data_IF_841777865411
#
_entry.id   IF_841777865411
#
_cell.length_a   1.000
_cell.length_b   1.000
_cell.length_c   1.000
_cell.angle_alpha   90.00
_cell.angle_beta   90.00
_cell.angle_gamma   90.00
#
_symmetry.space_group_name_H-M   'P 1'
#
loop_
_entity.id
_entity.type
_entity.pdbx_description
1 polymer ?
#
# COMPACT_ATOMS: atom_id res chain seq x y z
N UNK A 1 -1.35 32.47 -33.35
CA UNK A 1 -0.73 31.87 -33.41
C UNK A 1 -1.00 30.39 -32.62
N UNK A 2 -1.82 29.32 -33.43
CA UNK A 2 -2.25 28.11 -32.55
C UNK A 2 -1.20 27.05 -32.08
N UNK A 3 -0.91 26.86 -31.05
CA UNK A 3 0.10 25.76 -30.43
C UNK A 3 -0.12 24.93 -31.14
N UNK A 4 0.39 24.63 -32.02
CA UNK A 4 0.06 22.55 -32.42
C UNK A 4 0.44 21.85 -31.05
N UNK A 5 -0.27 21.77 -30.73
CA UNK A 5 -0.27 20.23 -29.77
C UNK A 5 0.23 19.02 -29.88
N UNK A 6 0.83 18.25 -29.59
CA UNK A 6 1.49 16.94 -29.71
C UNK A 6 0.67 16.05 -30.62
N UNK A 7 1.23 15.53 -31.68
CA UNK A 7 0.75 14.82 -32.33
C UNK A 7 -0.16 13.51 -31.25
N UNK A 8 -1.36 13.37 -32.10
CA UNK A 8 -2.28 12.76 -31.50
C UNK A 8 -1.41 11.08 -31.70
N UNK A 9 -1.79 10.06 -30.35
CA UNK A 9 -1.16 8.84 -30.84
C UNK A 9 -1.63 8.27 -31.53
N UNK A 10 -0.75 6.80 -32.30
CA UNK A 10 -1.37 5.80 -32.81
C UNK A 10 -1.96 4.72 -32.21
N UNK A 11 -3.27 4.07 -32.76
CA UNK A 11 -3.46 2.70 -32.13
C UNK A 11 -2.62 1.47 -31.88
N UNK A 12 -1.42 1.85 -32.85
CA UNK A 12 -0.03 0.94 -32.65
C UNK A 12 0.76 1.46 -31.37
N UNK A 13 0.65 2.49 -31.29
CA UNK A 13 1.79 3.28 -30.42
C UNK A 13 1.00 2.89 -28.91
N UNK A 14 -0.36 3.08 -28.69
CA UNK A 14 -0.91 3.07 -27.56
C UNK A 14 -0.62 1.50 -27.38
N UNK A 15 -1.17 0.27 -28.26
CA UNK A 15 -0.88 -1.30 -27.55
C UNK A 15 0.50 -1.30 -27.40
N UNK A 16 1.61 -0.60 -28.37
CA UNK A 16 3.27 -0.78 -27.64
C UNK A 16 3.35 -0.01 -26.26
N UNK A 17 2.78 1.30 -25.75
CA UNK A 17 2.83 1.82 -24.41
C UNK A 17 1.94 0.97 -22.96
N UNK A 18 0.75 0.47 -23.73
CA UNK A 18 0.46 -1.14 -22.88
C UNK A 18 0.82 -2.17 -22.28
N UNK A 19 1.93 -2.56 -23.83
CA UNK A 19 2.87 -3.82 -23.16
C UNK A 19 3.77 -3.39 -22.45
N UNK A 20 4.82 -2.20 -22.56
CA UNK A 20 5.42 -1.71 -21.83
C UNK A 20 4.85 -1.17 -20.60
N UNK A 21 4.18 -0.47 -20.52
CA UNK A 21 3.79 -0.58 -18.88
C UNK A 21 3.41 -1.63 -18.11
N UNK A 22 2.75 -2.84 -18.71
CA UNK A 22 2.08 -4.01 -18.05
C UNK A 22 3.77 -4.59 -17.64
N UNK A 23 4.56 -5.08 -18.71
CA UNK A 23 6.24 -5.53 -18.42
C UNK A 23 6.62 -4.50 -16.92
N UNK A 24 6.59 -3.27 -17.50
CA UNK A 24 7.18 -2.00 -16.04
C UNK A 24 6.67 -3.02 -14.79
N UNK A 25 5.28 -3.02 -15.12
CA UNK A 25 4.42 -3.07 -13.67
C UNK A 25 4.98 -5.17 -12.99
N UNK A 26 4.93 -6.11 -13.87
CA UNK A 26 5.78 -7.14 -13.71
C UNK A 26 7.22 -6.76 -12.93
N UNK A 27 8.33 -6.09 -13.44
CA UNK A 27 9.07 -5.58 -13.24
C UNK A 27 9.22 -5.44 -11.57
N UNK A 28 8.21 -4.30 -11.52
CA UNK A 28 8.09 -3.88 -10.48
C UNK A 28 7.32 -5.03 -9.52
N UNK A 29 7.09 -5.15 -9.30
CA UNK A 29 6.69 -6.70 -8.50
C UNK A 29 7.17 -7.59 -7.93
N UNK A 30 7.47 -7.99 -9.32
CA UNK A 30 9.43 -8.93 -9.05
C UNK A 30 9.71 -8.15 -8.32
N UNK A 31 10.55 -7.07 -8.00
CA UNK A 31 11.03 -6.42 -7.44
C UNK A 31 10.65 -5.69 -6.01
N UNK A 32 9.87 -5.71 -5.58
CA UNK A 32 8.63 -5.54 -4.52
C UNK A 32 9.03 -7.04 -3.56
N UNK A 33 8.57 -8.61 -4.70
CA UNK A 33 9.20 -9.46 -3.62
C UNK A 33 9.98 -9.85 -3.07
N UNK A 34 11.00 -9.66 -4.15
CA UNK A 34 12.47 -9.74 -3.70
C UNK A 34 12.76 -8.90 -2.30
N UNK A 35 12.60 -7.95 -2.25
CA UNK A 35 12.87 -6.98 -1.08
C UNK A 35 12.33 -7.29 0.11
N UNK A 36 10.53 -8.14 -0.02
CA UNK A 36 9.93 -8.61 1.26
C UNK A 36 11.19 -9.82 1.15
N UNK A 37 11.38 -10.73 0.32
CA UNK A 37 11.96 -11.61 1.30
C UNK A 37 13.17 -11.65 1.64
N UNK A 38 13.80 -10.33 1.25
CA UNK A 38 15.21 -9.99 1.96
C UNK A 38 14.68 -9.29 3.40
N UNK A 39 13.78 -8.46 3.25
CA UNK A 39 13.19 -7.89 4.75
C UNK A 39 12.90 -9.28 5.91
N UNK A 40 12.27 -9.93 5.26
CA UNK A 40 12.08 -11.51 6.31
C UNK A 40 13.23 -12.17 6.38
N UNK A 41 14.31 -12.44 5.64
CA UNK A 41 15.33 -12.79 5.59
C UNK A 41 15.95 -11.94 6.96
N UNK A 42 16.42 -10.85 6.64
CA UNK A 42 17.39 -9.83 7.64
C UNK A 42 16.60 -10.18 8.90
N UNK A 43 15.17 -10.03 9.41
CA UNK A 43 14.19 -10.13 10.39
C UNK A 43 14.81 -11.34 11.21
N UNK A 44 14.76 -12.32 9.98
CA UNK A 44 14.97 -13.79 10.45
C UNK A 44 16.07 -14.07 11.81
N UNK A 45 17.37 -13.30 10.83
CA UNK A 45 19.00 -12.78 11.32
C UNK A 45 18.74 -12.15 12.47
N UNK A 46 18.18 -11.35 12.43
CA UNK A 46 18.51 -10.19 13.30
C UNK A 46 16.94 -9.69 13.76
N UNK A 47 16.51 -10.33 15.12
CA UNK A 47 15.55 -9.82 15.36
C UNK A 47 14.90 -8.81 16.00
N UNK A 48 15.44 -7.46 15.26
CA UNK A 48 15.00 -5.86 15.59
C UNK A 48 14.04 -5.56 13.78
N UNK A 49 13.15 -5.08 14.61
CA UNK A 49 12.21 -4.14 13.70
C UNK A 49 13.17 -2.86 13.20
N UNK A 50 13.10 -3.23 11.90
CA UNK A 50 13.60 -2.39 11.06
C UNK A 50 13.08 -0.35 11.23
N UNK A 51 13.97 0.24 11.23
CA UNK A 51 13.26 1.73 11.56
C UNK A 51 12.69 2.38 10.59
N UNK A 52 13.39 1.80 9.27
CA UNK A 52 12.42 3.17 8.56
C UNK A 52 11.12 2.36 8.06
N UNK A 53 10.30 3.39 7.86
CA UNK A 53 9.05 2.95 6.99
C UNK A 53 8.54 2.20 5.88
N UNK A 54 9.68 2.45 5.22
CA UNK A 54 10.19 1.35 3.69
C UNK A 54 10.00 -0.35 4.19
N UNK A 55 11.33 -0.52 5.19
CA UNK A 55 11.88 -1.40 4.70
C UNK A 55 10.46 -2.47 5.82
N UNK A 56 9.90 -1.71 7.05
CA UNK A 56 8.31 -2.28 7.83
C UNK A 56 7.56 -2.69 7.00
N UNK A 57 7.54 -1.64 5.75
CA UNK A 57 6.29 -2.29 4.78
C UNK A 57 6.99 -3.86 4.06
N UNK A 58 8.50 -3.69 3.63
CA UNK A 58 8.72 -4.87 2.85
C UNK A 58 8.39 -6.02 3.60
N UNK A 59 8.70 -5.73 5.08
CA UNK A 59 8.74 -6.77 5.90
C UNK A 59 7.11 -7.17 6.39
N UNK A 60 6.23 -6.70 6.92
CA UNK A 60 5.35 -6.60 6.74
C UNK A 60 4.78 -7.69 5.35
N UNK A 61 4.92 -7.38 4.34
CA UNK A 61 4.80 -7.54 2.88
C UNK A 61 5.00 -9.10 3.05
N UNK A 62 6.77 -9.25 3.20
CA UNK A 62 7.01 -11.09 2.95
C UNK A 62 6.60 -11.34 4.21
N UNK A 63 5.75 -11.02 5.79
CA UNK A 63 5.25 -11.89 6.85
C UNK A 63 4.05 -12.19 6.09
N UNK A 64 3.31 -11.51 5.60
CA UNK A 64 2.25 -11.67 4.99
C UNK A 64 1.96 -12.93 4.35
N UNK A 65 2.85 -12.87 3.26
CA UNK A 65 3.13 -13.75 2.08
C UNK A 65 3.22 -15.10 2.86
N UNK A 66 4.21 -14.98 4.05
CA UNK A 66 3.94 -16.55 4.72
C UNK A 66 2.76 -16.81 6.18
N UNK A 67 2.29 -15.95 6.02
CA UNK A 67 0.81 -16.08 6.79
C UNK A 67 0.85 -15.89 7.71
N UNK A 68 2.18 -15.22 8.31
CA UNK A 68 2.38 -14.25 9.80
C UNK A 68 2.31 -12.58 9.78
N UNK A 69 1.27 -12.47 10.55
CA UNK A 69 0.44 -11.16 10.82
C UNK A 69 1.50 -10.04 11.42
N UNK A 70 2.35 -9.07 10.62
CA UNK A 70 2.98 -8.07 11.60
C UNK A 70 1.97 -6.66 12.24
N UNK A 71 2.06 -7.26 13.37
CA UNK A 71 1.47 -6.58 14.13
C UNK A 71 1.84 -5.43 14.40
N UNK A 72 1.46 -4.21 14.76
CA UNK A 72 1.52 -3.20 15.79
C UNK A 72 1.01 -3.44 17.00
N UNK A 73 2.28 -3.42 18.29
CA UNK A 73 1.99 -3.19 19.79
C UNK A 73 1.02 -1.88 19.82
N UNK A 74 -0.46 -2.43 20.19
CA UNK A 74 -1.25 -1.08 20.55
C UNK A 74 -2.39 -0.50 19.61
N UNK A 75 -2.58 -0.98 18.26
CA UNK A 75 -3.38 -1.21 17.15
C UNK A 75 -5.01 -2.12 18.11
N UNK A 76 -5.92 -0.86 17.73
CA UNK A 76 -7.12 -1.22 18.03
C UNK A 76 -7.42 -2.52 17.26
N UNK A 77 -8.75 -2.95 17.86
CA UNK A 77 -9.60 -4.22 16.92
C UNK A 77 -9.94 -3.72 16.01
N UNK A 78 -10.52 -2.30 16.19
CA UNK A 78 -11.42 -1.72 14.97
C UNK A 78 -10.21 -1.23 13.85
N UNK A 79 -8.98 -1.07 14.03
CA UNK A 79 -7.68 -0.93 13.03
C UNK A 79 -7.29 -1.95 12.52
N UNK A 80 -7.12 -3.17 13.36
CA UNK A 80 -6.94 -4.40 12.68
C UNK A 80 -8.24 -5.01 11.42
N UNK A 81 -9.45 -5.03 11.98
CA UNK A 81 -10.79 -5.74 11.03
C UNK A 81 -10.52 -4.81 9.85
N UNK A 82 -10.01 -3.52 9.87
CA UNK A 82 -10.21 -2.22 8.40
C UNK A 82 -8.70 -2.54 7.85
N UNK A 83 -7.42 -3.50 7.81
CA UNK A 83 -6.42 -3.64 7.43
C UNK A 83 -6.65 -4.05 5.80
N UNK A 84 -6.35 -3.20 4.90
CA UNK A 84 -6.69 -4.26 3.43
C UNK A 84 -8.15 -3.04 3.25
N UNK A 85 -9.10 -2.75 3.83
CA UNK A 85 -10.02 -2.01 3.29
C UNK A 85 -9.11 -0.15 2.46
N UNK A 86 -10.15 0.00 1.42
CA UNK A 86 -9.59 1.10 0.52
C UNK A 86 -9.70 1.75 1.49
N UNK A 87 -8.51 3.25 1.48
CA UNK A 87 -9.08 4.24 2.40
C UNK A 87 -9.81 5.47 1.92
N UNK A 88 -10.83 6.02 1.95
CA UNK A 88 -11.56 7.30 1.52
C UNK A 88 -11.06 8.31 2.55
N UNK A 89 -11.15 9.54 1.88
CA UNK A 89 -11.44 10.84 2.57
C UNK A 89 -12.48 10.86 3.23
N UNK A 90 -12.31 11.19 4.59
CA UNK A 90 -13.70 11.21 5.47
C UNK A 90 -13.59 12.75 5.23
N UNK A 91 -14.91 13.09 5.73
CA UNK A 91 -15.54 14.57 5.85
C UNK A 91 -14.73 15.63 7.10
N UNK A 92 -13.96 15.00 7.37
CA UNK A 92 -12.72 16.08 8.59
C UNK A 92 -11.42 15.97 7.60
N UNK A 93 -11.30 15.29 6.27
CA UNK A 93 -10.45 15.65 5.82
C UNK A 93 -9.01 14.20 5.74
N UNK A 94 -9.52 13.73 6.75
CA UNK A 94 -7.96 11.99 7.65
C UNK A 94 -8.78 11.36 6.52
N UNK A 95 -7.64 10.53 6.13
CA UNK A 95 -7.49 9.56 5.01
C UNK A 95 -8.11 8.09 6.25
N UNK A 96 -9.75 7.62 5.92
CA UNK A 96 -10.08 6.57 6.71
C UNK A 96 -10.81 4.97 6.44
N UNK A 97 -11.22 4.44 6.53
CA UNK A 97 -11.35 2.84 5.58
C UNK A 97 -12.85 3.63 5.50
N UNK A 98 -13.14 2.66 3.75
CA UNK A 98 -14.21 3.04 3.43
C UNK A 98 -15.46 2.60 3.98
N UNK A 99 -16.34 3.11 4.70
CA UNK A 99 -16.97 2.57 5.87
C UNK A 99 -17.11 2.62 7.15
N UNK A 100 -15.99 3.31 7.31
CA UNK A 100 -15.98 4.11 8.67
C UNK A 100 -16.42 5.09 9.23
N UNK A 101 -17.66 4.73 9.57
CA UNK A 101 -19.09 5.35 10.70
C UNK A 101 -17.69 5.28 12.20
N UNK A 102 -17.66 6.71 12.18
CA UNK A 102 -17.13 7.05 13.63
C UNK A 102 -18.59 7.27 14.60
N UNK A 103 -19.00 6.13 14.53
CA UNK A 103 -20.25 6.42 16.21
C UNK A 103 -19.69 7.80 17.09
N UNK A 104 -20.27 8.72 16.83
CA UNK A 104 -19.70 9.85 17.45
C UNK A 104 -19.72 9.46 18.31
N UNK A 105 -18.48 9.52 19.32
CA UNK A 105 -18.30 10.43 20.64
C UNK A 105 -19.06 11.45 21.15
N UNK A 106 -20.17 11.45 20.69
CA UNK A 106 -21.26 12.28 21.60
C UNK A 106 -22.15 11.57 22.59
N UNK A 107 -21.17 10.63 23.76
CA UNK A 107 -21.74 10.29 24.86
C UNK A 107 -21.46 11.52 25.76
N UNK A 108 -21.86 12.25 26.16
CA UNK A 108 -22.00 13.36 27.65
C UNK A 108 -21.87 12.50 28.09
N UNK A 109 -20.51 12.88 28.85
CA UNK A 109 -20.13 11.94 30.42
C UNK A 109 -20.97 12.80 31.61
N UNK A 110 -21.98 11.75 32.08
CA UNK A 110 -22.34 12.05 33.20
C UNK A 110 -22.13 11.23 34.73
#
# INVERSE_FOLDING_TARGET
MPRKGPAKSTRREERASEKEATNKQRLKEEAKKERAAQAVREYRCNAEIPQSKGQQRDLRRGLNEEGLVYERYGESPSQLGKRGEILEKSSGGRMEPRGFECWGDDQPWE
#
